data_IF_683188798236
#
_entry.id   IF_683188798236
#
_cell.length_a   1.000
_cell.length_b   1.000
_cell.length_c   1.000
_cell.angle_alpha   90.00
_cell.angle_beta   90.00
_cell.angle_gamma   90.00
#
_symmetry.space_group_name_H-M   'P 1'
#
loop_
_entity.id
_entity.type
_entity.pdbx_description
1 polymer ?
#
# COMPACT_ATOMS: atom_id res chain seq x y z
N UNK A 1 23.08 32.40 10.52
CA UNK A 1 23.05 31.66 10.13
C UNK A 1 21.58 31.18 10.46
N UNK A 2 20.92 31.11 9.08
CA UNK A 2 19.51 30.37 8.96
C UNK A 2 19.20 28.79 8.76
N UNK A 3 19.14 28.47 10.06
CA UNK A 3 18.89 26.94 9.57
C UNK A 3 17.18 27.01 9.03
N UNK A 4 17.15 26.56 7.56
CA UNK A 4 16.22 26.13 6.42
C UNK A 4 15.55 24.91 7.08
N UNK A 5 14.49 25.01 7.70
CA UNK A 5 13.85 24.23 8.53
C UNK A 5 13.09 23.09 7.23
N UNK A 6 13.85 22.06 6.63
CA UNK A 6 13.03 21.27 5.52
C UNK A 6 11.65 21.29 5.55
N UNK A 7 11.08 20.88 4.49
CA UNK A 7 9.59 20.63 4.36
C UNK A 7 9.40 19.20 4.56
N UNK A 8 8.66 19.40 5.19
CA UNK A 8 8.10 17.43 5.58
C UNK A 8 7.48 17.03 4.50
N UNK A 9 7.67 15.68 4.31
CA UNK A 9 7.45 14.87 3.09
C UNK A 9 6.17 14.36 3.63
N UNK A 10 4.74 15.41 4.01
CA UNK A 10 3.38 14.82 4.13
C UNK A 10 2.09 15.61 3.02
N UNK A 11 1.99 14.81 2.18
CA UNK A 11 0.98 15.33 1.36
C UNK A 11 -0.57 15.24 2.57
N UNK A 12 -1.31 16.06 2.82
CA UNK A 12 -2.69 16.80 3.60
C UNK A 12 -3.75 15.99 2.38
N UNK A 13 -3.81 14.92 1.50
CA UNK A 13 -4.57 14.91 0.64
C UNK A 13 -5.96 13.58 1.62
N UNK A 14 -7.00 13.92 1.11
CA UNK A 14 -7.93 12.41 1.98
C UNK A 14 -7.53 11.29 0.91
N UNK A 15 -7.96 10.32 1.13
CA UNK A 15 -7.48 9.15 0.31
C UNK A 15 -8.30 8.66 -0.85
N UNK A 16 -9.54 9.55 -1.25
CA UNK A 16 -10.59 9.97 -2.34
C UNK A 16 -10.06 11.19 -3.08
N UNK A 17 -9.47 12.03 -2.79
CA UNK A 17 -8.73 13.07 -3.22
C UNK A 17 -7.82 12.56 -4.12
N UNK A 18 -6.82 11.76 -3.47
CA UNK A 18 -5.64 10.56 -4.25
C UNK A 18 -6.16 10.31 -5.32
N UNK A 19 -6.64 9.31 -4.85
CA UNK A 19 -7.27 8.48 -6.24
C UNK A 19 -7.74 9.21 -7.49
N UNK A 20 -8.41 10.14 -7.18
CA UNK A 20 -8.79 11.37 -8.57
C UNK A 20 -7.51 11.86 -9.11
N UNK A 21 -6.64 12.00 -8.19
CA UNK A 21 -5.12 12.63 -8.54
C UNK A 21 -4.73 11.76 -9.87
N UNK A 22 -4.20 10.10 -8.90
CA UNK A 22 -4.23 9.35 -9.81
C UNK A 22 -4.64 9.24 -11.17
N UNK A 23 -6.12 9.11 -11.06
CA UNK A 23 -6.90 9.41 -12.50
C UNK A 23 -6.45 10.15 -13.45
N UNK A 24 -6.32 11.36 -13.14
CA UNK A 24 -5.89 12.62 -13.73
C UNK A 24 -4.85 12.29 -14.84
N UNK A 25 -3.95 12.09 -13.60
CA UNK A 25 -2.14 11.58 -14.14
C UNK A 25 -2.55 10.87 -15.77
N UNK A 26 -2.87 9.55 -14.92
CA UNK A 26 -3.37 8.49 -15.68
C UNK A 26 -3.94 8.77 -17.66
N UNK A 27 -4.93 9.51 -17.39
CA UNK A 27 -5.78 10.20 -18.36
C UNK A 27 -4.68 11.18 -18.98
N UNK A 28 -4.40 12.33 -18.56
CA UNK A 28 -3.35 13.03 -19.24
C UNK A 28 -2.53 12.23 -19.80
N UNK A 29 -1.20 10.86 -19.67
CA UNK A 29 -0.46 10.11 -19.88
C UNK A 29 -0.76 9.34 -20.89
N UNK A 30 -2.05 8.75 -20.69
CA UNK A 30 -2.76 8.34 -22.00
C UNK A 30 -3.39 8.93 -23.61
N UNK A 31 -3.63 10.04 -22.83
CA UNK A 31 -3.61 10.81 -23.88
C UNK A 31 -2.92 11.58 -24.86
N UNK A 32 -1.59 12.15 -24.30
CA UNK A 32 -0.77 12.74 -24.79
C UNK A 32 0.50 12.64 -24.64
N UNK A 33 1.01 11.44 -23.57
CA UNK A 33 2.64 11.46 -23.51
C UNK A 33 2.91 10.34 -24.17
N UNK A 34 3.94 10.40 -25.33
CA UNK A 34 4.38 9.99 -26.30
C UNK A 34 6.26 9.33 -25.74
N UNK A 35 6.49 9.87 -25.05
CA UNK A 35 8.08 9.47 -24.53
C UNK A 35 8.26 9.95 -22.66
N UNK A 36 9.05 8.65 -22.22
CA UNK A 36 9.45 8.94 -20.97
C UNK A 36 10.53 8.71 -21.01
N UNK A 37 11.39 9.05 -20.02
CA UNK A 37 12.85 8.48 -19.40
C UNK A 37 13.26 8.75 -17.87
N UNK A 38 13.31 7.43 -17.69
CA UNK A 38 14.27 7.79 -15.73
C UNK A 38 15.51 8.02 -15.55
N UNK A 39 16.08 8.66 -15.08
CA UNK A 39 17.87 9.04 -14.53
C UNK A 39 17.74 9.25 -13.46
N UNK A 40 17.77 8.12 -12.61
CA UNK A 40 17.84 8.12 -10.93
C UNK A 40 16.98 9.29 -10.21
N UNK A 41 17.05 10.08 -10.09
CA UNK A 41 16.39 11.34 -9.21
C UNK A 41 15.81 12.77 -10.33
N UNK A 42 15.67 12.05 -11.37
CA UNK A 42 14.86 12.68 -13.19
C UNK A 42 14.52 11.75 -13.89
N UNK A 43 13.19 12.44 -13.48
CA UNK A 43 12.29 11.78 -14.79
C UNK A 43 12.10 12.84 -15.79
N UNK A 44 11.75 12.63 -17.32
CA UNK A 44 11.84 13.53 -18.63
C UNK A 44 10.42 13.04 -19.24
N UNK A 45 9.29 13.55 -19.01
CA UNK A 45 8.31 13.41 -19.86
C UNK A 45 8.16 14.31 -21.09
N UNK A 46 7.65 13.43 -22.08
CA UNK A 46 7.52 14.67 -23.21
C UNK A 46 5.90 13.97 -24.02
N UNK A 47 5.12 15.33 -24.06
CA UNK A 47 3.72 15.05 -24.18
C UNK A 47 3.59 16.01 -25.76
N UNK A 48 2.49 16.02 -26.08
CA UNK A 48 2.00 16.33 -27.53
C UNK A 48 2.14 18.19 -26.88
N UNK A 49 2.33 18.62 -27.90
CA UNK A 49 1.96 20.59 -27.84
C UNK A 49 0.82 20.89 -27.56
N UNK A 50 0.14 20.23 -27.75
CA UNK A 50 -1.70 20.40 -27.63
C UNK A 50 -2.37 20.12 -26.22
N UNK A 51 -1.07 19.22 -25.34
CA UNK A 51 -1.43 19.06 -23.59
C UNK A 51 -0.91 20.35 -22.95
N UNK A 52 0.05 21.19 -23.73
CA UNK A 52 0.33 22.58 -22.60
C UNK A 52 -0.83 23.09 -21.41
N UNK A 53 -1.88 23.06 -21.47
CA UNK A 53 -2.90 23.56 -20.76
C UNK A 53 -2.88 22.92 -19.57
N UNK A 54 -3.05 21.56 -19.74
CA UNK A 54 -3.21 20.28 -18.77
C UNK A 54 -1.98 19.84 -18.44
N UNK A 55 -1.13 20.09 -18.85
CA UNK A 55 0.29 19.96 -18.18
C UNK A 55 0.62 21.12 -17.59
N UNK A 56 0.37 22.02 -18.07
CA UNK A 56 0.68 23.26 -17.00
C UNK A 56 -0.37 23.11 -15.56
N UNK A 57 -1.71 22.57 -15.41
CA UNK A 57 -2.78 22.40 -14.72
C UNK A 57 -2.29 21.13 -13.73
N UNK A 58 -2.01 20.62 -14.26
CA UNK A 58 -1.16 19.42 -13.53
C UNK A 58 0.26 19.75 -12.60
N UNK A 59 0.96 20.74 -13.42
CA UNK A 59 2.52 21.05 -12.31
C UNK A 59 1.48 22.05 -11.37
N UNK A 60 0.83 22.83 -11.75
CA UNK A 60 0.40 23.53 -10.48
C UNK A 60 0.13 23.02 -9.28
N UNK A 61 -0.95 22.24 -9.75
CA UNK A 61 -1.50 21.15 -8.55
C UNK A 61 -0.46 20.17 -7.83
N UNK A 62 0.43 19.95 -8.28
CA UNK A 62 1.29 19.11 -7.56
C UNK A 62 2.94 20.01 -7.06
N UNK A 63 2.88 20.90 -7.31
CA UNK A 63 3.57 21.64 -6.81
C UNK A 63 2.92 22.00 -5.18
N UNK A 64 2.03 22.24 -5.81
CA UNK A 64 0.97 21.94 -4.35
C UNK A 64 0.92 20.86 -3.04
N UNK A 65 1.15 20.22 -3.72
CA UNK A 65 1.50 18.65 -3.03
C UNK A 65 2.62 17.86 -2.68
N UNK A 66 3.57 18.27 -3.57
CA UNK A 66 5.06 17.87 -3.87
C UNK A 66 5.93 19.02 -4.16
N UNK A 67 5.79 20.01 -2.63
CA UNK A 67 6.39 21.02 -2.98
C UNK A 67 7.88 21.21 -2.84
N UNK A 68 8.17 19.83 -2.25
CA UNK A 68 9.59 19.62 -2.36
C UNK A 68 10.33 18.82 -3.79
N UNK A 69 9.91 19.06 -4.75
CA UNK A 69 9.84 17.99 -6.51
C UNK A 69 10.08 19.53 -7.05
N UNK A 70 11.43 19.75 -7.95
CA UNK A 70 11.72 20.84 -9.03
C UNK A 70 10.86 20.34 -10.35
N UNK A 71 10.02 21.02 -10.51
CA UNK A 71 9.52 21.05 -12.42
C UNK A 71 9.89 21.68 -12.92
N UNK A 72 10.66 21.07 -14.08
CA UNK A 72 10.91 22.47 -14.94
C UNK A 72 10.35 21.89 -16.45
N UNK A 73 9.33 23.04 -16.93
CA UNK A 73 8.47 23.24 -18.00
C UNK A 73 9.39 23.86 -19.10
N UNK A 74 9.24 23.14 -20.21
CA UNK A 74 10.27 23.65 -21.55
C UNK A 74 8.98 23.05 -22.66
N UNK A 75 8.81 24.26 -23.67
CA UNK A 75 7.88 24.42 -24.58
C UNK A 75 8.89 24.26 -26.05
N UNK A 76 9.30 22.88 -26.38
CA UNK A 76 10.24 22.84 -27.76
C UNK A 76 9.00 22.93 -28.88
N UNK A 77 9.68 23.22 -30.09
CA UNK A 77 9.07 23.04 -31.77
C UNK A 77 8.36 21.64 -32.13
N UNK A 78 7.15 21.32 -31.25
CA UNK A 78 6.19 20.00 -31.54
C UNK A 78 6.08 18.92 -30.56
N UNK A 79 7.23 19.73 -29.00
CA UNK A 79 6.81 18.78 -28.36
C UNK A 79 6.70 19.28 -27.27
N UNK A 80 6.33 19.03 -26.19
CA UNK A 80 6.12 19.71 -24.23
C UNK A 80 6.90 18.70 -23.71
N UNK A 81 7.91 19.53 -22.96
CA UNK A 81 9.00 18.51 -21.92
C UNK A 81 8.77 18.85 -21.05
N UNK A 82 8.58 18.29 -20.04
CA UNK A 82 8.55 18.20 -18.49
C UNK A 82 9.96 17.36 -17.80
N UNK A 83 10.15 18.09 -16.81
CA UNK A 83 11.55 17.74 -16.09
C UNK A 83 10.89 17.68 -14.99
N UNK A 84 10.66 16.33 -13.84
CA UNK A 84 10.60 16.49 -12.46
C UNK A 84 12.11 15.99 -11.59
N UNK A 85 12.52 16.53 -10.83
CA UNK A 85 13.64 16.58 -10.08
C UNK A 85 13.73 16.41 -8.77
N UNK A 86 13.55 15.04 -7.81
CA UNK A 86 13.71 14.77 -6.75
C UNK A 86 14.73 15.02 -5.90
N UNK A 87 14.59 15.76 -4.71
CA UNK A 87 16.13 16.17 -4.22
C UNK A 87 16.46 14.85 -3.67
N UNK A 88 17.76 15.13 -3.65
CA UNK A 88 19.57 13.66 -2.85
C UNK A 88 18.17 13.35 -1.14
N UNK A 89 17.11 14.27 -0.57
CA UNK A 89 16.88 13.70 0.50
C UNK A 89 15.12 12.81 0.65
N UNK A 90 15.03 12.44 -0.61
CA UNK A 90 13.70 12.01 -1.22
C UNK A 90 14.11 10.59 -2.18
N UNK A 91 15.65 10.26 -2.13
CA UNK A 91 15.87 9.07 -3.07
C UNK A 91 15.56 8.05 -2.88
N UNK A 92 15.24 7.54 -1.47
CA UNK A 92 14.25 6.46 -0.73
C UNK A 92 12.91 6.22 -0.88
N UNK A 93 12.32 7.38 -1.57
CA UNK A 93 10.87 7.56 -1.86
C UNK A 93 10.98 8.11 -3.47
N UNK A 94 11.58 8.29 -4.26
CA UNK A 94 11.71 8.51 -5.67
C UNK A 94 11.19 7.66 -6.79
N UNK A 95 11.59 6.51 -6.46
CA UNK A 95 11.28 5.14 -6.76
C UNK A 95 9.50 5.83 -7.02
N UNK A 96 8.89 5.52 -5.91
CA UNK A 96 7.28 5.46 -5.74
C UNK A 96 6.81 6.94 -6.13
N UNK A 97 7.22 7.83 -5.92
CA UNK A 97 6.81 9.08 -6.67
C UNK A 97 6.77 8.92 -8.02
N UNK A 98 7.80 8.71 -8.54
CA UNK A 98 7.87 8.54 -10.26
C UNK A 98 7.03 7.75 -10.62
N UNK A 99 6.69 6.59 -10.14
CA UNK A 99 5.36 5.76 -10.78
C UNK A 99 4.24 6.09 -10.51
N UNK A 100 3.98 6.80 -9.76
CA UNK A 100 2.45 8.11 -9.52
C UNK A 100 2.62 9.07 -11.03
N UNK A 101 3.74 9.49 -11.11
CA UNK A 101 3.95 10.76 -12.46
C UNK A 101 3.47 9.18 -13.79
N UNK A 102 4.05 8.46 -13.47
CA UNK A 102 4.21 7.58 -15.11
C UNK A 102 2.60 6.38 -15.19
N UNK A 103 1.87 6.80 -13.94
CA UNK A 103 0.01 5.97 -14.26
C UNK A 103 -0.19 5.79 -15.26
N UNK A 104 -0.25 4.94 -15.81
CA UNK A 104 -1.58 4.81 -17.54
C UNK A 104 -0.42 5.25 -18.67
N UNK A 105 1.14 5.67 -18.11
CA UNK A 105 1.67 6.04 -19.73
C UNK A 105 2.02 4.75 -20.29
N UNK A 106 1.68 4.89 -22.03
CA UNK A 106 2.56 3.65 -22.31
C UNK A 106 3.58 2.86 -22.15
N UNK A 107 3.91 1.81 -21.59
CA UNK A 107 5.30 1.31 -22.08
C UNK A 107 6.11 1.79 -22.53
N UNK A 108 7.60 2.20 -22.21
CA UNK A 108 8.44 2.55 -23.02
C UNK A 108 8.76 1.43 -23.57
N UNK A 109 9.05 1.87 -24.91
CA UNK A 109 9.75 0.06 -26.07
C UNK A 109 11.30 0.16 -25.46
N UNK A 110 11.52 -0.79 -24.75
CA UNK A 110 13.23 -1.62 -24.36
C UNK A 110 14.00 -1.42 -25.73
N UNK A 111 14.96 -0.27 -25.23
CA UNK A 111 15.58 -0.30 -26.25
C UNK A 111 16.25 -1.48 -27.02
N UNK A 112 15.91 -1.44 -28.55
CA UNK A 112 16.30 -2.53 -29.69
C UNK A 112 17.17 -3.72 -29.31
N UNK A 113 16.52 -4.97 -28.82
CA UNK A 113 17.43 -6.08 -29.47
C UNK A 113 16.80 -6.87 -30.46
N UNK A 114 17.19 -7.70 -30.85
CA UNK A 114 16.93 -8.46 -32.62
C UNK A 114 15.89 -9.64 -31.95
N UNK A 115 15.23 -9.86 -32.92
CA UNK A 115 14.71 -10.83 -33.36
C UNK A 115 14.26 -12.32 -32.70
N UNK A 116 12.88 -12.03 -32.65
CA UNK A 116 12.43 -13.52 -33.03
C UNK A 116 10.74 -13.24 -32.91
N UNK A 117 10.83 -13.91 -34.66
CA UNK A 117 9.26 -14.35 -34.69
C UNK A 117 8.14 -15.51 -33.75
N UNK A 118 7.06 -15.57 -33.10
CA UNK A 118 5.96 -16.29 -32.94
C UNK A 118 4.92 -16.28 -33.56
N UNK A 119 4.24 -16.30 -34.97
CA UNK A 119 3.45 -16.54 -35.32
C UNK A 119 2.40 -17.06 -34.36
N UNK A 120 1.51 -17.30 -33.29
CA UNK A 120 0.16 -17.87 -32.81
C UNK A 120 -1.04 -17.27 -32.98
N UNK A 121 -2.06 -17.07 -33.86
CA UNK A 121 -3.02 -17.99 -34.07
C UNK A 121 -4.10 -17.18 -32.95
N UNK A 122 -4.60 -15.95 -33.37
CA UNK A 122 -6.10 -16.21 -32.63
C UNK A 122 -7.19 -17.21 -32.90
N UNK A 123 -7.97 -17.80 -32.11
CA UNK A 123 -8.96 -18.50 -31.69
C UNK A 123 -10.42 -17.70 -31.50
N UNK A 124 -10.97 -17.79 -32.61
CA UNK A 124 -12.43 -17.23 -32.35
C UNK A 124 -13.43 -18.33 -31.57
N UNK A 125 -13.75 -17.20 -30.48
CA UNK A 125 -15.13 -18.41 -29.64
C UNK A 125 -15.97 -17.27 -29.28
N UNK A 126 -17.14 -18.07 -30.20
CA UNK A 126 -18.11 -17.97 -30.19
C UNK A 126 -18.83 -17.46 -29.16
N UNK A 127 -19.66 -16.34 -28.63
CA UNK A 127 -21.23 -16.23 -27.98
C UNK A 127 -22.11 -17.50 -27.74
N UNK A 128 -22.09 -18.05 -26.84
CA UNK A 128 -23.75 -18.69 -26.67
C UNK A 128 -23.66 -18.95 -24.86
N UNK A 129 -24.76 -18.36 -24.52
CA UNK A 129 -25.52 -19.45 -23.68
C UNK A 129 -25.22 -19.90 -21.87
N UNK A 130 -26.09 -18.98 -21.23
CA UNK A 130 -25.84 -19.44 -19.84
C UNK A 130 -26.66 -20.77 -19.16
N UNK A 131 -25.66 -21.66 -17.97
CA UNK A 131 -25.85 -22.16 -16.83
C UNK A 131 -25.15 -23.41 -17.11
N UNK A 132 -24.77 -23.67 -15.83
CA UNK A 132 -24.51 -24.43 -14.67
C UNK A 132 -24.02 -25.68 -14.67
N UNK A 133 -22.73 -25.91 -13.67
CA UNK A 133 -22.12 -27.32 -12.92
C UNK A 133 -20.88 -27.66 -13.76
N UNK A 134 -19.56 -27.73 -12.15
CA UNK A 134 -18.82 -28.68 -12.85
C UNK A 134 -17.65 -28.18 -12.43
N UNK A 135 -16.82 -28.74 -11.59
CA UNK A 135 -15.96 -28.21 -10.40
C UNK A 135 -14.67 -28.46 -11.48
N UNK A 136 -13.72 -28.39 -11.06
CA UNK A 136 -12.22 -28.23 -11.65
C UNK A 136 -11.56 -27.74 -12.34
N UNK A 137 -11.03 -26.52 -11.82
CA UNK A 137 -9.29 -25.54 -11.95
C UNK A 137 -8.74 -25.28 -11.01
N UNK A 138 -8.84 -25.08 -9.91
CA UNK A 138 -8.59 -24.42 -9.25
C UNK A 138 -6.76 -24.04 -8.95
N UNK A 139 -6.16 -24.11 -9.95
CA UNK A 139 -4.54 -23.44 -10.15
C UNK A 139 -4.32 -22.83 -10.90
N UNK A 140 -4.53 -21.23 -10.61
CA UNK A 140 -3.90 -20.07 -10.60
C UNK A 140 -4.11 -18.31 -10.54
N UNK A 141 -4.01 -18.18 -9.04
CA UNK A 141 -3.82 -16.84 -9.08
C UNK A 141 -4.61 -16.51 -7.73
N UNK A 142 -4.40 -17.14 -6.43
CA UNK A 142 -4.89 -16.36 -5.23
C UNK A 142 -4.27 -15.43 -4.59
N UNK A 143 -5.18 -14.23 -5.62
CA UNK A 143 -4.13 -12.76 -5.34
C UNK A 143 -5.93 -12.10 -5.30
N UNK A 144 -7.12 -12.30 -6.35
CA UNK A 144 -7.22 -11.26 -6.05
C UNK A 144 -9.56 -11.45 -5.63
N UNK A 145 -9.27 -12.42 -4.98
CA UNK A 145 -10.87 -12.77 -4.54
C UNK A 145 -10.61 -12.78 -2.70
N UNK A 146 -9.24 -12.72 -2.10
CA UNK A 146 -8.90 -12.38 -0.75
C UNK A 146 -9.48 -10.99 -0.20
N UNK A 147 -9.36 -10.11 -1.36
CA UNK A 147 -9.31 -8.62 -0.77
C UNK A 147 -10.88 -8.57 -0.69
N UNK A 148 -11.95 -9.26 -1.29
CA UNK A 148 -12.90 -8.87 -1.28
C UNK A 148 -13.84 -9.29 0.12
N UNK A 149 -13.45 -10.25 0.05
CA UNK A 149 -14.39 -11.36 1.81
C UNK A 149 -13.77 -10.47 2.39
N UNK A 150 -12.04 -10.18 2.63
CA UNK A 150 -12.07 -9.35 4.01
C UNK A 150 -12.15 -8.00 4.44
N UNK A 151 -12.46 -6.93 3.58
CA UNK A 151 -13.29 -5.59 3.69
C UNK A 151 -14.50 -5.85 3.52
N UNK A 152 -15.58 -6.90 3.66
CA UNK A 152 -16.77 -6.52 3.67
C UNK A 152 -17.26 -7.36 4.82
N UNK A 153 -16.27 -8.77 4.88
CA UNK A 153 -16.70 -9.11 6.32
C UNK A 153 -17.00 -8.50 7.41
N UNK A 154 -16.07 -7.28 7.94
CA UNK A 154 -16.71 -6.68 9.28
C UNK A 154 -17.83 -5.78 9.57
N UNK A 155 -18.08 -5.05 8.35
CA UNK A 155 -19.32 -4.49 8.45
C UNK A 155 -20.32 -5.71 8.15
N UNK A 156 -20.90 -6.58 7.42
CA UNK A 156 -21.96 -7.29 7.22
C UNK A 156 -22.30 -8.12 8.44
N UNK A 157 -21.26 -9.10 9.18
CA UNK A 157 -21.56 -9.94 10.50
C UNK A 157 -22.24 -9.36 11.51
N UNK A 158 -21.95 -8.11 11.73
CA UNK A 158 -22.62 -7.35 12.84
C UNK A 158 -24.21 -7.26 12.62
N UNK A 159 -24.70 -7.10 11.32
CA UNK A 159 -26.26 -7.17 11.18
C UNK A 159 -26.88 -9.35 10.98
N UNK A 160 -25.97 -9.75 10.64
CA UNK A 160 -26.17 -11.41 10.98
C UNK A 160 -26.37 -12.18 12.22
N UNK A 161 -25.37 -11.30 12.91
CA UNK A 161 -25.25 -12.13 14.69
C UNK A 161 -26.16 -11.13 15.78
N UNK A 162 -26.99 -9.79 14.95
CA UNK A 162 -27.65 -9.71 16.03
C UNK A 162 -28.78 -10.57 16.00
N UNK A 163 -29.56 -11.13 15.03
CA UNK A 163 -30.19 -12.08 15.04
C UNK A 163 -30.60 -13.70 15.59
N UNK A 164 -29.73 -13.48 16.82
CA UNK A 164 -29.07 -15.03 17.17
C UNK A 164 -28.17 -15.01 18.62
N UNK A 165 -28.56 -13.68 18.82
CA UNK A 165 -27.30 -13.25 20.19
C UNK A 165 -27.35 -14.37 21.36
N UNK A 166 -28.40 -15.01 21.81
CA UNK A 166 -28.72 -15.89 22.87
C UNK A 166 -27.37 -16.91 23.81
N UNK A 167 -27.79 -18.17 22.30
CA UNK A 167 -27.11 -19.07 22.40
C UNK A 167 -25.72 -19.26 21.58
N UNK A 168 -25.26 -18.48 20.62
CA UNK A 168 -23.90 -18.85 20.03
C UNK A 168 -22.73 -18.00 21.26
N UNK A 169 -23.25 -17.11 21.50
CA UNK A 169 -21.94 -15.57 22.85
C UNK A 169 -22.12 -16.77 23.40
N UNK A 170 -22.35 -17.72 24.15
CA UNK A 170 -21.64 -18.60 25.15
C UNK A 170 -21.16 -19.63 24.49
N UNK A 171 -20.56 -20.48 23.18
CA UNK A 171 -20.33 -20.98 22.94
C UNK A 171 -18.66 -20.69 22.49
N UNK A 172 -19.08 -18.99 21.82
CA UNK A 172 -17.79 -18.51 21.41
C UNK A 172 -17.36 -17.93 22.22
N UNK A 173 -17.76 -17.68 23.56
CA UNK A 173 -17.04 -17.22 25.14
C UNK A 173 -15.98 -18.20 24.96
N UNK A 174 -16.35 -19.77 25.07
CA UNK A 174 -15.26 -20.77 25.76
C UNK A 174 -14.39 -21.31 24.78
N UNK A 175 -15.06 -20.63 23.16
CA UNK A 175 -13.96 -21.02 21.95
C UNK A 175 -12.87 -19.89 21.85
N UNK A 176 -13.32 -18.69 22.43
CA UNK A 176 -12.15 -17.37 22.73
C UNK A 176 -11.34 -17.61 23.58
N UNK A 177 -11.93 -18.07 24.33
CA UNK A 177 -10.58 -18.72 25.75
C UNK A 177 -9.09 -19.08 25.04
N UNK A 178 -9.93 -20.59 24.45
CA UNK A 178 -8.94 -21.40 23.56
C UNK A 178 -8.06 -20.21 22.49
N UNK A 179 -8.45 -19.25 21.57
CA UNK A 179 -7.59 -18.17 20.67
C UNK A 179 -6.63 -17.89 21.66
N UNK A 180 -7.34 -17.24 22.74
CA UNK A 180 -6.34 -16.76 23.66
C UNK A 180 -5.86 -16.79 24.04
N UNK A 181 -5.58 -18.25 24.81
CA UNK A 181 -4.77 -19.29 25.37
C UNK A 181 -3.98 -19.57 24.32
N UNK A 182 -4.15 -19.83 22.95
CA UNK A 182 -3.20 -20.52 22.19
C UNK A 182 -2.07 -19.21 21.47
N UNK A 183 -3.26 -18.01 21.66
CA UNK A 183 -1.88 -16.88 20.93
C UNK A 183 -0.98 -16.60 22.00
N UNK A 184 -1.32 -16.73 23.45
CA UNK A 184 -0.20 -16.74 25.10
C UNK A 184 0.80 -17.79 24.43
N UNK A 185 0.10 -18.68 24.61
CA UNK A 185 1.08 -20.07 24.32
C UNK A 185 2.73 -19.70 23.37
N UNK A 186 2.14 -19.18 22.12
CA UNK A 186 3.01 -19.05 20.82
C UNK A 186 3.78 -18.20 21.51
N UNK A 187 3.26 -17.10 21.87
CA UNK A 187 4.13 -15.53 21.95
C UNK A 187 5.09 -16.15 23.21
N UNK A 188 4.71 -17.12 24.09
CA UNK A 188 5.78 -17.37 25.42
C UNK A 188 6.52 -18.76 24.77
N UNK A 189 6.48 -19.05 24.30
CA UNK A 189 7.02 -19.60 23.16
C UNK A 189 8.35 -19.43 22.57
N UNK A 190 7.63 -18.34 21.67
CA UNK A 190 8.52 -17.49 20.70
C UNK A 190 9.91 -16.91 21.40
N UNK A 191 9.47 -16.22 22.44
CA UNK A 191 10.61 -15.82 24.18
C UNK A 191 11.28 -16.59 24.30
N UNK A 192 10.59 -17.96 24.64
CA UNK A 192 11.43 -19.24 24.90
C UNK A 192 12.77 -19.72 24.17
N UNK A 193 12.00 -19.68 22.99
CA UNK A 193 12.99 -19.91 22.31
C UNK A 193 14.19 -18.83 21.11
N UNK A 194 13.92 -17.94 21.86
CA UNK A 194 14.69 -16.59 20.96
C UNK A 194 15.63 -16.32 22.39
N UNK A 195 15.24 -16.45 23.81
CA UNK A 195 16.23 -16.64 24.81
C UNK A 195 17.58 -17.92 24.56
N UNK A 196 16.62 -19.45 24.28
CA UNK A 196 17.35 -20.19 24.41
C UNK A 196 18.16 -19.54 23.19
N UNK A 197 17.98 -19.19 22.27
CA UNK A 197 18.42 -18.73 20.96
C UNK A 197 19.63 -18.49 21.13
N UNK A 198 19.73 -17.38 21.74
CA UNK A 198 20.67 -16.58 22.23
C UNK A 198 21.80 -17.37 23.42
N UNK A 199 20.98 -17.91 24.28
CA UNK A 199 22.18 -18.98 24.91
C UNK A 199 22.67 -19.91 24.28
N UNK A 200 22.26 -20.43 23.46
CA UNK A 200 22.89 -21.21 22.32
C UNK A 200 24.53 -21.38 21.49
N UNK A 201 24.01 -19.92 20.40
CA UNK A 201 24.62 -19.15 19.75
C UNK A 201 25.48 -18.24 20.10
N UNK A 202 25.28 -17.89 21.17
CA UNK A 202 26.25 -16.38 21.51
C UNK A 202 26.29 -14.93 20.78
N UNK A 203 25.01 -15.10 19.95
CA UNK A 203 24.59 -13.83 19.20
C UNK A 203 23.68 -12.71 19.84
N UNK A 204 24.37 -11.50 19.73
CA UNK A 204 23.57 -10.93 20.74
C UNK A 204 22.61 -9.91 19.58
N UNK A 205 21.67 -10.17 18.99
CA UNK A 205 21.09 -9.34 18.65
C UNK A 205 21.10 -7.96 18.68
N UNK A 206 20.89 -7.00 18.06
CA UNK A 206 20.96 -5.29 18.05
C UNK A 206 20.40 -5.32 19.38
N UNK A 207 20.32 -4.50 20.35
CA UNK A 207 19.51 -3.90 21.49
C UNK A 207 18.31 -3.37 21.10
N UNK A 208 18.13 -2.39 19.58
CA UNK A 208 17.50 -1.39 19.15
C UNK A 208 16.65 -1.99 18.71
N UNK A 209 16.24 -3.45 17.80
CA UNK A 209 15.25 -4.48 17.79
C UNK A 209 14.52 -5.05 18.48
N UNK A 210 15.58 -5.89 19.50
CA UNK A 210 14.93 -6.32 20.87
C UNK A 210 13.63 -5.49 21.84
N UNK A 211 14.29 -4.20 21.97
CA UNK A 211 13.39 -3.28 22.34
C UNK A 211 12.01 -3.03 21.73
N UNK A 212 12.26 -2.78 20.70
CA UNK A 212 11.49 -2.68 19.51
C UNK A 212 10.08 -3.59 19.43
N UNK A 213 11.02 -4.77 19.52
CA UNK A 213 9.94 -6.40 19.66
C UNK A 213 9.16 -6.42 20.93
N UNK A 214 10.33 -5.99 22.12
CA UNK A 214 9.67 -5.98 23.41
C UNK A 214 8.83 -4.84 23.90
N UNK A 215 8.45 -3.50 23.36
CA UNK A 215 7.65 -2.47 23.56
C UNK A 215 6.36 -3.05 23.16
N UNK A 216 6.24 -3.29 21.85
CA UNK A 216 5.00 -3.61 20.90
C UNK A 216 4.38 -5.05 21.77
N UNK A 217 5.29 -6.16 22.37
CA UNK A 217 4.71 -7.42 22.66
C UNK A 217 4.20 -6.70 24.47
N UNK A 218 4.63 -5.96 24.92
CA UNK A 218 4.11 -4.89 26.48
C UNK A 218 2.97 -4.45 25.99
N UNK A 219 2.92 -3.47 24.88
CA UNK A 219 1.50 -3.22 24.69
C UNK A 219 0.48 -3.26 24.46
N UNK A 220 0.49 -4.70 23.77
CA UNK A 220 -0.07 -5.81 23.56
C UNK A 220 -0.89 -6.66 24.56
N UNK A 221 0.10 -6.73 26.04
CA UNK A 221 -0.07 -7.33 27.44
C UNK A 221 -0.87 -6.28 27.88
N UNK A 222 -0.10 -5.13 28.18
CA UNK A 222 -0.94 -3.74 28.54
C UNK A 222 -2.49 -3.73 28.11
N UNK A 223 -3.06 -4.20 26.68
CA UNK A 223 -4.14 -3.90 26.61
C UNK A 223 -5.16 -5.17 26.67
N UNK A 224 -4.46 -6.00 26.87
CA UNK A 224 -5.18 -7.47 27.42
C UNK A 224 -5.24 -7.25 28.89
N UNK A 225 -4.55 -6.42 29.65
CA UNK A 225 -5.16 -6.57 31.22
C UNK A 225 -6.08 -5.74 31.74
N UNK A 226 -6.12 -4.70 30.55
CA UNK A 226 -7.00 -3.91 30.56
C UNK A 226 -8.56 -4.11 31.56
N UNK A 227 -9.55 -5.60 31.58
CA UNK A 227 -10.36 -6.13 32.22
C UNK A 227 -10.03 -5.65 33.95
N UNK A 228 -8.77 -6.62 34.06
CA UNK A 228 -8.35 -6.68 34.79
C UNK A 228 -8.62 -5.00 36.23
N UNK A 229 -7.72 -4.09 35.54
CA UNK A 229 -6.90 -2.76 35.48
C UNK A 229 -8.78 -2.17 36.01
N UNK A 230 -9.60 -2.30 35.18
CA UNK A 230 -10.94 -1.68 35.12
C UNK A 230 -11.78 -1.75 36.61
N UNK A 231 -11.46 -2.99 36.85
CA UNK A 231 -12.24 -3.45 38.55
C UNK A 231 -12.28 -2.68 39.38
N UNK A 232 -10.51 -2.27 39.88
CA UNK A 232 -9.93 -1.70 40.69
C UNK A 232 -10.22 0.09 40.39
N UNK A 233 -9.80 0.55 39.53
CA UNK A 233 -10.00 1.87 38.98
C UNK A 233 -11.75 2.65 39.10
N UNK A 234 -12.91 1.53 38.85
CA UNK A 234 -13.92 1.68 38.79
C UNK A 234 -14.09 1.77 40.29
N UNK A 235 -13.69 1.17 41.17
CA UNK A 235 -13.81 0.81 43.00
C UNK A 235 -13.05 2.20 43.44
N UNK A 236 -11.55 2.53 42.94
CA UNK A 236 -11.04 3.93 43.37
C UNK A 236 -11.84 4.59 43.30
N UNK A 237 -12.95 5.14 41.49
CA UNK A 237 -13.15 6.55 41.13
C UNK A 237 -14.79 6.52 41.69
N UNK A 238 -15.31 5.48 42.52
CA UNK A 238 -17.04 5.65 43.05
C UNK A 238 -16.57 5.67 44.91
N UNK A 239 -15.48 5.94 44.92
CA UNK A 239 -15.31 6.77 46.73
C UNK A 239 -15.10 8.04 46.27
#
# INVERSE_FOLDING_TARGET
MSTAEAPVIACTLTSGAMKDRMARIAALNRDALFHHERDDLVLRLTYAPEASPRVQRLVNAEQSCCAFLAFDLQESPGALNLTITAPERARDAADALFETFLSGAPASPPAASSCACATTKRPTAKLLGPRAAGATAMTLSTGAVACGACCVLPFTLPAALLAGSGSLLSTLVHMHWWMTGLSVLAVVGAWGWLVWQVRRTGFRPATATLVTLSASTLFMTIALMWPLIEKPLIRALRV
#
